data_IF_143538910618
#
_entry.id   IF_143538910618
#
_cell.length_a   1.000
_cell.length_b   1.000
_cell.length_c   1.000
_cell.angle_alpha   90.00
_cell.angle_beta   90.00
_cell.angle_gamma   90.00
#
_symmetry.space_group_name_H-M   'P 1'
#
loop_
_entity.id
_entity.type
_entity.pdbx_description
1 polymer ?
#
# COMPACT_ATOMS: atom_id res chain seq x y z
N UNK A 1 1.99 -80.95 -83.35
CA UNK A 1 2.13 -80.91 -82.07
C UNK A 1 3.64 -80.43 -81.86
N UNK A 2 3.80 -79.85 -80.88
CA UNK A 2 3.25 -78.46 -80.27
C UNK A 2 4.80 -77.66 -79.92
N UNK A 3 4.60 -75.97 -80.30
CA UNK A 3 5.28 -75.31 -79.78
C UNK A 3 5.46 -74.76 -78.79
N UNK A 4 6.36 -74.43 -77.94
CA UNK A 4 6.30 -73.68 -76.71
C UNK A 4 7.49 -72.68 -76.27
N UNK A 5 7.12 -71.70 -76.76
CA UNK A 5 8.51 -70.59 -76.95
C UNK A 5 7.64 -69.47 -75.87
N UNK A 6 8.65 -68.76 -75.26
CA UNK A 6 8.39 -67.31 -74.76
C UNK A 6 8.06 -66.85 -73.42
N UNK A 7 9.55 -66.25 -72.63
CA UNK A 7 8.99 -66.16 -70.99
C UNK A 7 8.67 -64.54 -71.16
N UNK A 8 7.71 -64.53 -70.19
CA UNK A 8 8.02 -62.84 -69.57
C UNK A 8 7.97 -62.86 -67.95
N UNK A 9 8.59 -61.66 -67.59
CA UNK A 9 9.01 -61.20 -65.94
C UNK A 9 7.69 -60.40 -66.04
N UNK A 10 7.33 -60.58 -64.24
CA UNK A 10 7.74 -59.46 -63.62
C UNK A 10 6.46 -59.37 -62.30
N UNK A 11 7.33 -58.77 -61.19
CA UNK A 11 6.90 -59.12 -60.21
C UNK A 11 5.68 -58.21 -59.25
N UNK A 12 4.46 -58.12 -58.29
CA UNK A 12 4.02 -57.92 -57.70
C UNK A 12 4.50 -57.82 -56.46
N UNK A 13 4.87 -56.39 -55.55
CA UNK A 13 5.19 -55.84 -54.41
C UNK A 13 3.67 -55.50 -53.63
N UNK A 14 3.48 -56.18 -52.54
CA UNK A 14 1.86 -55.89 -52.04
C UNK A 14 2.79 -54.00 -51.09
N UNK A 15 1.96 -53.72 -51.58
CA UNK A 15 1.49 -52.31 -50.52
C UNK A 15 0.78 -52.44 -49.77
N UNK A 16 1.70 -52.22 -48.48
CA UNK A 16 0.92 -52.23 -47.21
C UNK A 16 0.01 -50.79 -46.99
N UNK A 17 -1.03 -51.00 -46.50
CA UNK A 17 -2.27 -50.05 -46.62
C UNK A 17 -1.46 -49.15 -44.51
N UNK A 18 -1.30 -47.38 -44.44
CA UNK A 18 -0.99 -46.91 -43.44
C UNK A 18 -2.18 -46.15 -43.44
N UNK A 19 -2.74 -46.99 -42.13
CA UNK A 19 -4.21 -46.18 -41.72
C UNK A 19 -3.73 -44.92 -41.17
N UNK A 20 -4.25 -43.72 -41.63
CA UNK A 20 -3.65 -42.40 -41.52
C UNK A 20 -5.17 -41.68 -40.03
N UNK A 21 -4.43 -41.75 -39.17
CA UNK A 21 -5.24 -41.51 -37.96
C UNK A 21 -6.11 -40.06 -38.59
N UNK A 22 -7.40 -39.96 -38.24
CA UNK A 22 -7.75 -38.88 -38.52
C UNK A 22 -8.05 -37.63 -37.74
N UNK A 23 -6.74 -36.66 -38.04
CA UNK A 23 -6.60 -35.43 -36.67
C UNK A 23 -7.88 -34.47 -36.61
N UNK A 24 -8.31 -35.25 -35.83
CA UNK A 24 -9.45 -34.17 -35.28
C UNK A 24 -9.27 -32.54 -35.37
N UNK A 25 -9.87 -31.81 -36.71
CA UNK A 25 -9.54 -30.22 -36.30
C UNK A 25 -10.34 -29.53 -35.18
N UNK A 26 -9.81 -28.90 -34.81
CA UNK A 26 -10.17 -27.57 -33.50
C UNK A 26 -11.77 -27.05 -34.36
N UNK A 27 -12.94 -27.78 -33.54
CA UNK A 27 -14.51 -26.66 -34.09
C UNK A 27 -14.17 -25.42 -33.92
N UNK A 28 -15.23 -24.37 -34.63
CA UNK A 28 -15.12 -23.19 -34.36
C UNK A 28 -15.84 -22.92 -32.62
N UNK A 29 -17.06 -23.91 -32.69
CA UNK A 29 -17.47 -23.32 -31.48
C UNK A 29 -16.60 -23.76 -30.20
N UNK A 30 -15.44 -23.95 -30.33
CA UNK A 30 -14.72 -24.68 -29.20
C UNK A 30 -14.10 -23.07 -28.94
N UNK A 31 -13.57 -22.57 -29.74
CA UNK A 31 -13.18 -21.05 -29.79
C UNK A 31 -13.81 -20.06 -29.22
N UNK A 32 -15.17 -20.15 -29.92
CA UNK A 32 -16.30 -19.18 -29.24
C UNK A 32 -16.64 -19.43 -27.98
N UNK A 33 -16.97 -20.65 -27.45
CA UNK A 33 -16.77 -21.02 -26.29
C UNK A 33 -16.36 -20.07 -25.26
N UNK A 34 -14.78 -20.53 -25.30
CA UNK A 34 -13.33 -19.97 -24.54
C UNK A 34 -13.55 -18.27 -24.95
N UNK A 35 -14.13 -17.54 -25.90
CA UNK A 35 -13.64 -16.42 -25.66
C UNK A 35 -14.86 -15.80 -25.31
N UNK A 36 -16.34 -16.54 -24.86
CA UNK A 36 -17.17 -16.28 -24.52
C UNK A 36 -17.07 -16.11 -22.74
N UNK A 37 -16.55 -17.77 -22.40
CA UNK A 37 -15.78 -17.79 -20.89
C UNK A 37 -15.11 -16.69 -20.72
N UNK A 38 -14.57 -16.62 -21.85
CA UNK A 38 -12.93 -15.21 -21.89
C UNK A 38 -13.76 -13.93 -21.11
N UNK A 39 -14.63 -13.44 -22.39
CA UNK A 39 -15.70 -12.32 -21.45
C UNK A 39 -16.25 -11.97 -20.90
N UNK A 40 -17.00 -13.74 -20.37
CA UNK A 40 -17.84 -13.34 -18.78
C UNK A 40 -16.93 -13.32 -17.59
N UNK A 41 -15.60 -13.76 -17.78
CA UNK A 41 -14.68 -13.69 -16.66
C UNK A 41 -13.81 -11.95 -16.50
N UNK A 42 -14.02 -11.52 -17.71
CA UNK A 42 -13.83 -10.53 -17.49
C UNK A 42 -14.09 -9.09 -16.89
N UNK A 43 -15.35 -9.58 -17.04
CA UNK A 43 -16.68 -8.56 -16.40
C UNK A 43 -16.36 -8.35 -14.56
N UNK A 44 -15.80 -9.91 -14.21
CA UNK A 44 -15.73 -10.13 -12.98
C UNK A 44 -14.74 -9.43 -12.11
N UNK A 45 -13.70 -8.96 -12.93
CA UNK A 45 -12.05 -9.01 -12.13
C UNK A 45 -12.12 -7.57 -12.02
N UNK A 46 -13.09 -6.92 -11.78
CA UNK A 46 -13.13 -5.57 -11.28
C UNK A 46 -13.16 -4.86 -9.31
N UNK A 47 -13.69 -5.68 -8.85
CA UNK A 47 -13.86 -5.12 -7.61
C UNK A 47 -13.51 -5.99 -6.49
N UNK A 48 -12.12 -5.65 -5.74
CA UNK A 48 -12.02 -5.41 -4.24
C UNK A 48 -10.74 -5.25 -3.66
N UNK A 49 -10.12 -3.74 -4.03
CA UNK A 49 -8.80 -3.27 -3.68
C UNK A 49 -8.82 -2.04 -2.66
N UNK A 50 -10.31 -1.52 -2.47
CA UNK A 50 -10.12 -0.40 -2.12
C UNK A 50 -10.10 0.12 -0.49
N UNK A 51 -11.25 -0.95 -0.33
CA UNK A 51 -11.46 -0.79 1.68
C UNK A 51 -9.88 -1.47 2.38
N UNK A 52 -8.85 -2.18 1.71
CA UNK A 52 -7.92 -2.27 2.74
C UNK A 52 -6.73 -1.54 2.70
N UNK A 53 -6.49 -0.31 1.73
CA UNK A 53 -5.85 1.11 1.36
C UNK A 53 -6.04 1.73 2.53
N UNK A 54 -7.20 1.74 3.04
CA UNK A 54 -7.69 3.13 3.84
C UNK A 54 -7.16 2.70 5.29
N UNK A 55 -7.40 1.14 5.46
CA UNK A 55 -7.07 1.23 7.13
C UNK A 55 -5.25 0.98 6.71
N UNK A 56 -5.29 -0.15 6.02
CA UNK A 56 -3.10 0.02 5.91
C UNK A 56 -2.69 1.89 6.27
N UNK A 57 -3.11 2.93 5.45
CA UNK A 57 -2.70 4.30 5.58
C UNK A 57 -3.03 4.53 6.75
N UNK A 58 -4.09 4.42 7.67
CA UNK A 58 -4.10 4.76 9.15
C UNK A 58 -3.27 3.86 9.94
N UNK A 59 -2.83 2.69 9.96
CA UNK A 59 -2.00 1.86 10.37
C UNK A 59 -0.87 2.60 10.22
N UNK A 60 -0.21 3.13 8.91
CA UNK A 60 0.82 3.57 8.63
C UNK A 60 1.12 4.77 9.32
N UNK A 61 0.02 5.64 9.40
CA UNK A 61 -0.11 7.21 10.46
C UNK A 61 0.10 7.13 11.20
N UNK A 62 -0.36 5.74 12.43
CA UNK A 62 -0.25 5.43 13.67
C UNK A 62 1.29 4.77 14.26
N UNK A 63 2.08 4.17 12.57
CA UNK A 63 3.52 3.88 13.02
C UNK A 63 4.24 5.08 13.21
N UNK A 64 3.87 5.59 11.82
CA UNK A 64 4.46 7.16 12.08
C UNK A 64 4.44 7.86 13.06
N UNK A 65 3.15 8.42 13.66
CA UNK A 65 3.10 9.08 14.82
C UNK A 65 3.98 8.24 15.72
N UNK A 66 3.79 7.48 15.96
CA UNK A 66 4.58 6.49 17.56
C UNK A 66 5.99 6.65 17.20
N UNK A 67 6.62 6.89 15.92
CA UNK A 67 8.11 7.09 15.68
C UNK A 67 8.72 8.58 15.87
N UNK A 68 7.10 9.51 15.63
CA UNK A 68 7.33 10.80 16.04
C UNK A 68 7.67 11.36 17.84
N UNK A 69 6.71 10.53 18.25
CA UNK A 69 6.24 10.66 19.40
C UNK A 69 7.47 10.20 20.16
N UNK A 70 8.26 9.12 20.14
CA UNK A 70 9.40 8.76 20.46
C UNK A 70 10.94 9.87 20.25
N UNK A 71 11.08 10.11 18.75
CA UNK A 71 11.56 10.93 18.53
C UNK A 71 11.34 12.30 20.01
N UNK A 72 10.39 13.05 19.95
CA UNK A 72 10.01 13.93 20.97
C UNK A 72 10.44 13.52 22.04
N UNK A 73 10.00 12.29 22.83
CA UNK A 73 10.50 11.99 24.24
C UNK A 73 11.86 11.69 24.35
N UNK A 74 12.86 11.61 23.07
CA UNK A 74 14.26 11.77 23.02
C UNK A 74 14.76 12.70 22.99
N UNK A 75 13.89 14.04 22.32
CA UNK A 75 14.32 15.11 22.87
C UNK A 75 14.17 15.92 24.16
N UNK A 76 12.73 15.61 24.71
CA UNK A 76 12.81 16.32 25.94
C UNK A 76 13.81 15.53 26.85
N UNK A 77 14.00 14.01 26.66
CA UNK A 77 15.29 13.54 27.76
C UNK A 77 16.41 14.13 27.68
N UNK A 78 17.05 15.21 26.59
CA UNK A 78 18.27 15.76 26.16
C UNK A 78 18.12 17.21 26.90
N UNK A 79 16.64 17.75 26.23
CA UNK A 79 16.85 19.33 26.33
C UNK A 79 16.26 19.76 27.81
N UNK A 80 14.86 18.88 28.37
CA UNK A 80 13.91 18.91 29.49
C UNK A 80 12.97 19.69 29.13
N UNK A 81 12.90 20.24 27.45
CA UNK A 81 11.53 20.48 27.05
C UNK A 81 11.52 19.78 25.53
N UNK A 82 10.20 20.09 25.55
CA UNK A 82 9.85 19.56 23.70
C UNK A 82 10.11 20.78 22.97
N UNK A 83 10.29 20.54 21.48
CA UNK A 83 10.51 21.56 20.60
C UNK A 83 9.54 22.76 20.65
N UNK A 84 10.03 24.27 20.51
CA UNK A 84 8.73 24.84 20.52
C UNK A 84 8.25 24.69 19.06
N UNK A 85 7.28 25.95 19.21
CA UNK A 85 5.72 25.83 18.15
C UNK A 85 6.68 26.55 17.00
N UNK A 86 7.45 27.31 17.17
CA UNK A 86 8.58 27.58 16.17
C UNK A 86 9.48 27.20 15.51
N UNK A 87 10.22 26.05 16.97
CA UNK A 87 10.97 25.06 15.81
C UNK A 87 10.08 23.92 14.94
N UNK A 88 8.89 23.41 15.66
CA UNK A 88 8.11 22.29 15.08
C UNK A 88 8.61 21.16 15.30
N UNK A 89 8.32 20.11 14.63
CA UNK A 89 9.14 18.61 14.33
C UNK A 89 10.16 18.78 13.74
N UNK A 90 10.59 19.78 12.74
CA UNK A 90 12.01 19.79 12.25
C UNK A 90 13.37 19.69 12.91
N UNK A 91 12.56 20.05 13.92
CA UNK A 91 13.97 20.15 15.26
C UNK A 91 14.13 18.74 15.47
N UNK A 92 13.57 17.58 15.17
CA UNK A 92 13.74 15.96 15.51
C UNK A 92 14.94 15.54 14.25
N UNK A 93 15.15 16.12 13.14
CA UNK A 93 15.60 15.87 12.09
C UNK A 93 16.55 17.28 11.30
N UNK A 94 16.51 18.47 11.64
CA UNK A 94 16.93 19.58 11.37
C UNK A 94 17.85 20.37 12.00
N UNK A 95 19.06 20.47 12.37
CA UNK A 95 19.42 21.23 13.56
C UNK A 95 18.90 22.71 13.45
N UNK A 96 19.16 23.55 12.28
CA UNK A 96 18.90 24.79 12.30
C UNK A 96 17.90 25.70 12.42
N UNK A 97 16.84 24.56 12.90
CA UNK A 97 15.95 25.64 13.50
C UNK A 97 15.72 25.42 14.71
N UNK A 98 16.52 24.84 15.63
CA UNK A 98 16.70 25.21 16.81
C UNK A 98 17.43 26.81 17.34
N UNK A 99 16.38 27.33 17.81
CA UNK A 99 17.02 28.71 18.16
C UNK A 99 18.00 28.62 19.24
N UNK A 100 18.40 27.81 19.95
CA UNK A 100 19.33 28.05 20.80
C UNK A 100 20.54 27.82 20.85
N UNK A 101 21.73 28.08 20.42
CA UNK A 101 23.08 27.78 19.59
C UNK A 101 23.65 26.98 20.22
N UNK A 102 23.32 26.33 21.79
CA UNK A 102 24.12 25.66 23.10
C UNK A 102 23.31 24.69 22.30
N UNK A 103 22.19 24.62 22.29
CA UNK A 103 21.35 23.43 21.99
C UNK A 103 21.66 22.48 20.86
N UNK A 104 21.70 23.12 19.89
CA UNK A 104 22.21 23.53 18.44
C UNK A 104 23.23 22.32 18.16
N UNK A 105 24.71 23.08 18.88
CA UNK A 105 25.81 22.62 19.31
C UNK A 105 25.23 20.93 19.60
N UNK A 106 24.40 20.44 20.65
CA UNK A 106 25.02 19.35 21.11
C UNK A 106 23.76 18.81 20.55
N UNK A 107 23.33 19.15 19.56
CA UNK A 107 21.85 18.11 18.20
C UNK A 107 22.25 16.83 18.18
N UNK A 108 21.47 16.01 18.01
CA UNK A 108 21.72 14.52 16.76
C UNK A 108 20.45 14.63 16.09
N UNK A 109 20.61 13.62 15.38
CA UNK A 109 19.14 13.40 14.86
C UNK A 109 18.30 12.35 15.25
N UNK A 110 17.15 12.64 15.51
CA UNK A 110 16.00 12.04 16.80
C UNK A 110 15.40 11.05 15.89
N UNK A 111 14.66 11.56 14.23
CA UNK A 111 14.26 10.59 13.78
C UNK A 111 14.59 11.05 11.91
N UNK A 112 14.40 10.18 11.52
CA UNK A 112 14.29 10.11 9.65
C UNK A 112 13.58 11.06 9.32
N UNK A 113 13.77 12.36 8.41
CA UNK A 113 13.11 13.16 7.81
C UNK A 113 11.48 12.34 7.07
N UNK A 114 12.79 11.68 6.17
CA UNK A 114 11.55 10.67 4.99
C UNK A 114 10.54 9.98 6.30
N UNK A 115 10.45 9.53 7.20
CA UNK A 115 9.48 8.98 7.84
C UNK A 115 8.39 9.67 8.88
N UNK A 116 8.85 10.67 8.93
CA UNK A 116 8.73 11.99 9.97
C UNK A 116 8.00 13.12 9.37
N UNK A 117 8.44 13.76 7.74
CA UNK A 117 8.09 14.94 7.56
C UNK A 117 6.44 15.04 7.24
N UNK A 118 6.16 13.86 6.75
CA UNK A 118 4.42 14.06 6.00
C UNK A 118 3.92 12.84 6.32
N UNK A 119 2.71 13.11 6.96
CA UNK A 119 1.66 11.42 7.11
C UNK A 119 1.69 11.14 5.83
N UNK A 120 0.40 10.27 5.79
CA UNK A 120 0.45 8.93 4.62
C UNK A 120 -0.28 9.56 3.35
N UNK A 121 -1.41 11.03 3.86
CA UNK A 121 -1.67 11.84 2.55
C UNK A 121 -1.10 12.46 2.18
N UNK A 122 0.35 12.81 2.33
CA UNK A 122 1.18 13.69 2.27
C UNK A 122 0.86 14.87 3.07
N UNK A 123 0.42 15.22 3.99
CA UNK A 123 0.37 16.19 4.36
C UNK A 123 1.07 16.59 5.96
N UNK A 124 1.47 17.48 5.74
CA UNK A 124 2.37 17.66 7.40
C UNK A 124 1.62 17.26 8.30
N UNK A 125 2.29 16.97 9.29
CA UNK A 125 1.85 16.83 10.92
C UNK A 125 1.33 18.02 11.67
N UNK A 126 0.20 18.03 12.46
CA UNK A 126 0.04 19.16 13.04
C UNK A 126 0.95 18.82 14.09
N UNK A 127 1.84 19.78 15.04
CA UNK A 127 2.41 19.86 16.29
C UNK A 127 1.59 21.16 17.22
N UNK A 128 1.89 20.81 18.68
CA UNK A 128 1.75 21.93 19.47
C UNK A 128 2.11 21.30 20.95
N UNK A 129 3.44 22.29 21.39
CA UNK A 129 4.69 21.87 22.26
C UNK A 129 3.73 21.70 23.84
N UNK A 130 2.74 22.66 23.93
CA UNK A 130 1.81 22.54 25.20
C UNK A 130 0.46 21.37 24.43
N UNK A 131 -0.02 20.67 24.97
CA UNK A 131 -1.25 20.07 24.84
C UNK A 131 -2.21 20.81 25.78
N UNK A 132 -3.52 21.13 24.19
CA UNK A 132 -4.64 21.36 24.63
C UNK A 132 -5.74 19.94 25.53
N UNK A 133 -5.18 19.14 24.99
CA UNK A 133 -6.41 18.23 25.20
C UNK A 133 -5.74 16.89 26.38
N UNK A 134 -4.34 17.29 27.33
CA UNK A 134 -4.02 17.03 28.03
C UNK A 134 -3.56 17.32 29.16
N UNK A 135 -2.12 16.82 30.22
CA UNK A 135 -1.68 17.81 31.11
C UNK A 135 -0.98 18.67 29.89
N UNK A 136 -0.42 19.94 30.70
CA UNK A 136 0.80 21.02 30.18
C UNK A 136 2.19 20.31 30.09
N UNK A 137 2.33 19.44 30.14
CA UNK A 137 3.63 18.58 30.50
C UNK A 137 3.47 17.54 29.19
N UNK A 138 2.54 17.74 28.78
CA UNK A 138 2.62 16.71 27.26
C UNK A 138 2.23 17.38 26.22
N UNK A 139 2.52 17.10 24.93
CA UNK A 139 2.51 17.91 23.50
C UNK A 139 1.29 17.31 22.72
N UNK A 140 0.29 17.92 21.86
CA UNK A 140 -0.34 17.36 20.68
C UNK A 140 0.37 17.46 19.53
N UNK A 141 0.13 15.92 19.27
CA UNK A 141 0.44 15.48 17.63
C UNK A 141 -0.49 15.08 16.86
N UNK A 142 -0.83 15.36 15.62
CA UNK A 142 -1.95 14.77 14.79
C UNK A 142 -1.52 14.51 13.28
N UNK A 143 -2.41 14.14 12.51
CA UNK A 143 -2.85 14.02 11.56
C UNK A 143 -3.82 14.56 10.97
N UNK A 144 -4.13 14.66 9.85
CA UNK A 144 -5.46 15.62 9.14
C UNK A 144 -6.00 14.53 8.21
N UNK A 145 -5.84 13.20 8.55
CA UNK A 145 -6.23 12.45 7.98
C UNK A 145 -6.74 12.38 5.78
N UNK A 146 -7.23 11.60 5.45
CA UNK A 146 -7.49 11.56 4.30
C UNK A 146 -8.24 12.91 3.50
N UNK A 147 -8.62 13.15 4.66
CA UNK A 147 -9.67 14.69 4.17
C UNK A 147 -9.15 15.92 4.52
N UNK A 148 -7.49 16.20 4.50
CA UNK A 148 -6.66 17.01 4.98
C UNK A 148 -7.16 18.05 5.73
N UNK A 149 -8.10 18.09 6.26
CA UNK A 149 -9.39 19.00 7.38
C UNK A 149 -8.42 18.67 9.32
N UNK A 150 -8.65 20.17 9.41
CA UNK A 150 -8.71 19.75 11.25
C UNK A 150 -9.71 19.60 11.48
N UNK A 151 -9.99 18.60 12.99
CA UNK A 151 -10.66 18.78 13.78
C UNK A 151 -12.00 17.67 13.18
N UNK A 152 -11.49 16.73 11.96
CA UNK A 152 -12.43 16.08 11.70
C UNK A 152 -12.61 14.70 12.40
N UNK A 153 -13.13 14.03 11.92
CA UNK A 153 -13.48 12.28 12.40
C UNK A 153 -12.66 11.83 12.20
N UNK A 154 -11.99 11.85 10.83
CA UNK A 154 -10.74 10.79 10.65
C UNK A 154 -9.32 11.60 11.00
N UNK A 155 -8.91 12.28 11.47
CA UNK A 155 -8.03 12.52 12.60
C UNK A 155 -7.22 11.76 13.34
N UNK A 156 -6.14 11.73 13.23
CA UNK A 156 -5.10 10.69 13.88
C UNK A 156 -4.60 11.21 14.91
N UNK A 157 -4.72 11.13 15.87
CA UNK A 157 -4.14 12.11 17.23
C UNK A 157 -3.87 11.62 18.22
N UNK A 158 -2.58 12.14 19.04
CA UNK A 158 -1.94 11.35 20.11
C UNK A 158 -2.90 11.64 21.19
N UNK A 159 -3.27 12.51 21.41
CA UNK A 159 -4.38 12.20 22.63
C UNK A 159 -5.92 11.62 22.34
N UNK A 160 -6.49 11.11 23.48
CA UNK A 160 -7.63 10.19 23.54
C UNK A 160 -8.83 11.54 22.85
N UNK A 161 -9.43 11.22 21.77
CA UNK A 161 -10.34 11.85 21.34
C UNK A 161 -11.67 11.30 21.97
N UNK A 162 -12.32 12.31 22.82
CA UNK A 162 -13.61 12.03 23.98
C UNK A 162 -14.48 12.05 23.24
N UNK A 163 -14.84 11.02 22.95
CA UNK A 163 -16.20 10.24 22.05
C UNK A 163 -17.33 10.91 23.01
N UNK A 164 -17.88 12.31 23.69
CA UNK A 164 -19.06 12.53 24.13
C UNK A 164 -19.47 13.59 23.27
N UNK A 165 -20.66 12.96 22.22
CA UNK A 165 -21.38 13.60 21.14
C UNK A 165 -22.36 12.88 20.53
N UNK A 166 -21.77 10.76 20.46
CA UNK A 166 -23.03 9.63 20.04
C UNK A 166 -22.94 9.16 21.08
N UNK A 167 -24.08 10.10 22.15
CA UNK A 167 -25.10 9.72 22.57
C UNK A 167 -26.06 8.52 21.77
N UNK A 168 -26.58 7.08 22.63
CA UNK A 168 -27.41 6.79 21.81
C UNK A 168 -28.91 7.21 21.97
N UNK A 169 -29.31 8.05 21.21
CA UNK A 169 -30.56 9.06 21.06
C UNK A 169 -31.03 8.37 19.98
N UNK A 170 -32.30 7.34 20.08
CA UNK A 170 -33.23 6.97 18.93
C UNK A 170 -33.85 6.77 17.78
N UNK A 171 -34.33 5.54 17.45
CA UNK A 171 -35.23 5.00 18.04
C UNK A 171 -35.35 3.51 17.83
#
# INVERSE_FOLDING_TARGET
MNESMERRRWSGRGLSAVRRGASRGFTILEVLIVIAIIAALATVVVLNLRGSQEDADRGIATAKMESLKQGLELFYNKYKRYPTDEEGLAALWDKTVILEEEESAKWVKFVDQDKGEKDPWGTPWGYRQRSEHGDESTFDLWSYGPDRQDGTDDDVTSWKKDTMGAGPGGR
#
